data_IF_334449645409
#
_entry.id   IF_334449645409
#
_cell.length_a   1.000
_cell.length_b   1.000
_cell.length_c   1.000
_cell.angle_alpha   90.00
_cell.angle_beta   90.00
_cell.angle_gamma   90.00
#
_symmetry.space_group_name_H-M   'P 1'
#
loop_
_entity.id
_entity.type
_entity.pdbx_description
1 polymer ?
#
# COMPACT_ATOMS: atom_id res chain seq x y z
N UNK A 1 19.55 -25.83 -27.78
CA UNK A 1 18.78 -24.59 -28.44
C UNK A 1 17.09 -24.39 -28.09
N UNK A 2 16.95 -22.96 -28.09
CA UNK A 2 15.49 -22.80 -27.89
C UNK A 2 15.50 -21.93 -29.45
N UNK A 3 14.02 -22.86 -29.48
CA UNK A 3 13.87 -21.67 -31.18
C UNK A 3 12.46 -20.58 -31.14
N UNK A 4 12.14 -19.80 -31.65
CA UNK A 4 11.55 -19.02 -31.74
C UNK A 4 9.89 -19.77 -31.84
N UNK A 5 9.01 -19.51 -30.93
CA UNK A 5 7.65 -20.32 -30.84
C UNK A 5 6.46 -19.22 -31.33
N UNK A 6 6.82 -17.75 -31.17
CA UNK A 6 5.87 -16.38 -31.17
C UNK A 6 6.86 -15.31 -31.67
N UNK A 7 6.72 -14.52 -32.63
CA UNK A 7 6.95 -12.97 -32.64
C UNK A 7 6.23 -12.12 -32.33
N UNK A 8 6.88 -10.86 -31.84
CA UNK A 8 6.36 -9.94 -31.39
C UNK A 8 5.20 -8.88 -32.15
N UNK A 9 3.85 -9.30 -31.68
CA UNK A 9 2.29 -8.61 -33.13
C UNK A 9 2.18 -7.57 -32.22
N UNK A 10 2.41 -6.39 -32.90
CA UNK A 10 2.40 -5.47 -33.07
C UNK A 10 0.38 -5.24 -33.38
N UNK A 11 0.12 -5.85 -34.14
CA UNK A 11 -1.69 -6.24 -34.26
C UNK A 11 -1.83 -7.15 -34.60
N UNK A 12 -2.81 -8.02 -34.47
CA UNK A 12 -3.53 -9.17 -34.04
C UNK A 12 -4.29 -9.30 -35.57
N UNK A 13 -4.00 -9.71 -36.25
CA UNK A 13 -4.95 -10.40 -37.63
C UNK A 13 -6.35 -10.93 -37.50
N UNK A 14 -6.51 -11.69 -36.65
CA UNK A 14 -7.77 -12.37 -36.28
C UNK A 14 -7.98 -12.88 -35.01
N UNK A 15 -8.61 -12.04 -34.13
CA UNK A 15 -9.30 -11.91 -33.02
C UNK A 15 -9.75 -13.32 -32.33
N UNK A 16 -10.18 -14.43 -33.10
CA UNK A 16 -10.54 -15.74 -32.53
C UNK A 16 -9.13 -16.37 -31.96
N UNK A 17 -7.94 -16.17 -33.05
CA UNK A 17 -6.59 -16.92 -32.66
C UNK A 17 -6.23 -15.91 -31.75
N UNK A 18 -6.06 -14.69 -31.63
CA UNK A 18 -5.44 -13.74 -30.80
C UNK A 18 -5.81 -14.36 -29.55
N UNK A 19 -7.16 -14.40 -29.09
CA UNK A 19 -7.95 -15.10 -27.67
C UNK A 19 -7.10 -16.59 -27.36
N UNK A 20 -7.61 -17.32 -27.98
CA UNK A 20 -6.70 -18.43 -28.28
C UNK A 20 -5.21 -19.14 -27.79
N UNK A 21 -4.33 -18.08 -28.45
CA UNK A 21 -2.76 -18.05 -28.20
C UNK A 21 -2.75 -17.14 -26.93
N UNK A 22 -3.21 -15.75 -26.60
CA UNK A 22 -3.51 -15.40 -25.33
C UNK A 22 -3.31 -16.05 -24.20
N UNK A 23 -4.46 -17.07 -24.14
CA UNK A 23 -4.95 -18.17 -23.11
C UNK A 23 -3.13 -18.99 -23.16
N UNK A 24 -2.70 -19.39 -24.34
CA UNK A 24 -2.00 -20.59 -24.48
C UNK A 24 -1.24 -19.77 -23.53
N UNK A 25 -0.49 -18.57 -23.96
CA UNK A 25 0.79 -17.74 -23.18
C UNK A 25 0.74 -17.47 -21.89
N UNK A 26 -0.64 -16.93 -21.55
CA UNK A 26 -1.06 -17.28 -19.94
C UNK A 26 -1.40 -18.13 -19.55
N UNK A 27 -1.31 -19.80 -19.48
CA UNK A 27 -1.00 -20.61 -19.30
C UNK A 27 0.70 -20.87 -19.06
N UNK A 28 1.57 -20.61 -20.00
CA UNK A 28 2.87 -20.66 -20.43
C UNK A 28 3.71 -19.84 -19.47
N UNK A 29 2.97 -18.80 -19.43
CA UNK A 29 3.29 -17.31 -18.10
C UNK A 29 3.22 -17.84 -16.63
N UNK A 30 1.60 -19.03 -16.62
CA UNK A 30 1.48 -19.23 -15.11
C UNK A 30 2.73 -20.35 -14.78
N UNK A 31 2.99 -21.19 -15.67
CA UNK A 31 4.28 -21.64 -15.65
C UNK A 31 5.63 -21.19 -14.91
N UNK A 32 5.79 -20.00 -15.96
CA UNK A 32 6.84 -18.95 -16.02
C UNK A 32 7.52 -18.44 -14.25
N UNK A 33 5.87 -18.44 -13.58
CA UNK A 33 5.91 -18.05 -12.54
C UNK A 33 6.40 -19.24 -11.37
N UNK A 34 6.84 -20.51 -11.98
CA UNK A 34 6.87 -21.16 -11.10
C UNK A 34 8.27 -22.12 -11.22
N UNK A 35 9.09 -21.56 -12.32
CA UNK A 35 10.45 -21.88 -12.62
C UNK A 35 11.64 -20.92 -13.07
N UNK A 36 12.47 -21.00 -12.68
CA UNK A 36 13.47 -19.89 -13.11
C UNK A 36 13.38 -18.60 -14.59
N UNK A 37 12.83 -17.90 -14.22
CA UNK A 37 12.29 -17.23 -15.44
C UNK A 37 11.40 -18.13 -16.63
N UNK A 38 10.76 -19.18 -16.11
CA UNK A 38 10.31 -20.37 -16.84
C UNK A 38 10.68 -21.02 -17.64
N UNK A 39 12.94 -21.06 -17.48
CA UNK A 39 14.15 -22.11 -17.48
C UNK A 39 13.78 -23.16 -16.56
N UNK A 40 13.31 -24.25 -16.24
CA UNK A 40 13.21 -25.80 -15.69
C UNK A 40 14.93 -26.12 -15.92
N UNK A 41 15.61 -26.30 -14.61
CA UNK A 41 16.91 -26.80 -14.40
C UNK A 41 16.94 -28.05 -13.66
N UNK A 42 17.79 -29.08 -13.89
CA UNK A 42 17.89 -30.26 -12.66
C UNK A 42 19.18 -29.75 -11.45
N UNK A 43 19.37 -30.44 -10.76
CA UNK A 43 21.25 -29.98 -9.79
C UNK A 43 21.08 -29.24 -9.56
N UNK A 44 19.68 -28.57 -8.80
CA UNK A 44 20.05 -27.48 -8.53
C UNK A 44 19.85 -27.46 -6.59
N UNK A 45 20.63 -28.37 -5.96
CA UNK A 45 20.57 -28.69 -5.18
C UNK A 45 22.50 -28.58 -4.47
N UNK A 46 22.74 -27.39 -3.13
CA UNK A 46 24.06 -27.16 -2.81
C UNK A 46 24.69 -28.71 -2.11
N UNK A 47 24.12 -29.57 -1.93
CA UNK A 47 25.17 -31.28 -2.49
C UNK A 47 25.05 -31.66 -3.32
N UNK A 48 24.52 -31.36 -4.54
CA UNK A 48 24.73 -31.58 -6.12
C UNK A 48 26.10 -30.75 -6.97
N UNK A 49 27.18 -31.27 -6.97
CA UNK A 49 28.46 -30.84 -8.02
C UNK A 49 28.27 -30.98 -9.19
N UNK A 50 26.93 -31.18 -9.83
CA UNK A 50 26.90 -31.29 -11.34
C UNK A 50 26.54 -30.06 -11.86
N UNK A 51 26.56 -29.61 -12.86
CA UNK A 51 26.59 -28.25 -13.92
C UNK A 51 24.91 -28.97 -14.31
N UNK A 52 23.84 -28.25 -14.03
CA UNK A 52 22.42 -28.54 -14.19
C UNK A 52 22.49 -28.19 -16.32
N UNK A 53 21.26 -29.05 -16.18
CA UNK A 53 20.43 -29.09 -17.89
C UNK A 53 19.40 -28.14 -17.71
N UNK A 54 19.32 -27.79 -18.72
CA UNK A 54 18.05 -26.79 -19.16
C UNK A 54 17.18 -28.40 -19.87
N UNK A 55 15.77 -28.44 -18.90
CA UNK A 55 14.98 -29.61 -19.39
C UNK A 55 13.94 -28.93 -20.79
N UNK A 56 13.89 -30.14 -21.21
CA UNK A 56 12.31 -29.79 -22.28
C UNK A 56 11.37 -29.10 -21.78
N UNK A 57 11.30 -28.72 -22.45
CA UNK A 57 9.71 -27.38 -22.38
C UNK A 57 10.01 -26.25 -21.16
N UNK A 58 11.59 -25.65 -21.80
CA UNK A 58 11.86 -24.55 -20.88
C UNK A 58 11.12 -23.05 -22.09
N UNK A 59 10.97 -22.30 -21.23
CA UNK A 59 10.53 -21.47 -22.35
C UNK A 59 11.42 -20.07 -21.62
N UNK A 60 11.23 -18.88 -22.53
CA UNK A 60 12.41 -17.81 -22.55
C UNK A 60 11.51 -16.52 -23.06
N UNK A 61 11.34 -15.87 -22.37
CA UNK A 61 10.96 -14.16 -23.13
C UNK A 61 12.29 -13.78 -23.81
N UNK A 62 12.10 -12.42 -24.49
CA UNK A 62 13.43 -12.03 -24.94
C UNK A 62 13.14 -11.00 -25.91
N UNK A 63 13.50 -9.77 -25.63
CA UNK A 63 12.94 -8.71 -27.18
C UNK A 63 11.43 -8.71 -27.22
N UNK A 64 10.45 -9.37 -25.89
CA UNK A 64 8.72 -9.36 -26.53
C UNK A 64 8.28 -10.49 -27.23
N UNK A 65 9.36 -11.80 -27.81
CA UNK A 65 9.67 -13.00 -28.18
C UNK A 65 9.33 -13.93 -27.61
N UNK A 66 8.56 -15.20 -27.75
CA UNK A 66 9.22 -16.39 -26.76
C UNK A 66 9.63 -17.43 -27.65
N UNK A 67 10.68 -18.06 -26.71
CA UNK A 67 11.37 -18.76 -27.28
C UNK A 67 11.10 -20.17 -26.59
N UNK A 68 11.44 -21.37 -26.94
CA UNK A 68 11.44 -22.84 -26.24
C UNK A 68 12.20 -23.90 -26.75
N UNK A 69 12.36 -24.53 -25.82
CA UNK A 69 14.01 -25.72 -26.06
C UNK A 69 12.20 -26.87 -25.50
N UNK A 70 12.58 -27.71 -27.07
CA UNK A 70 11.71 -28.92 -27.22
C UNK A 70 12.65 -30.49 -26.53
N UNK A 71 13.59 -29.99 -26.30
CA UNK A 71 14.90 -31.19 -25.93
C UNK A 71 15.84 -30.70 -24.60
N UNK A 72 16.12 -31.46 -23.76
CA UNK A 72 17.01 -31.17 -22.29
C UNK A 72 18.23 -30.73 -23.27
N UNK A 73 18.62 -29.86 -22.88
CA UNK A 73 20.13 -28.98 -23.23
C UNK A 73 20.75 -29.56 -22.38
N UNK A 74 22.10 -30.18 -22.16
CA UNK A 74 23.44 -30.53 -21.86
C UNK A 74 24.39 -28.98 -21.56
N UNK A 75 24.29 -28.72 -20.41
CA UNK A 75 25.17 -27.69 -20.40
C UNK A 75 27.38 -27.78 -20.44
N UNK A 76 27.78 -27.52 -21.38
CA UNK A 76 29.38 -27.04 -21.19
C UNK A 76 29.58 -26.06 -20.64
N UNK A 77 31.00 -26.29 -19.24
CA UNK A 77 31.69 -24.95 -19.30
C UNK A 77 32.91 -25.54 -19.17
N UNK A 78 33.25 -24.80 -20.26
CA UNK A 78 34.65 -24.79 -21.26
C UNK A 78 36.20 -24.43 -20.38
N UNK A 79 36.06 -24.11 -18.54
CA UNK A 79 36.43 -23.62 -18.17
C UNK A 79 36.50 -24.27 -16.60
N UNK A 80 37.78 -24.86 -15.96
CA UNK A 80 37.81 -25.47 -14.61
C UNK A 80 38.13 -24.81 -14.07
N UNK A 81 38.39 -23.54 -14.02
CA UNK A 81 38.90 -22.73 -13.11
C UNK A 81 37.98 -22.53 -11.86
N UNK A 82 38.47 -22.18 -10.54
CA UNK A 82 37.92 -21.65 -9.26
C UNK A 82 37.02 -19.57 -9.73
N UNK A 83 36.12 -19.82 -9.48
CA UNK A 83 35.31 -18.98 -9.66
C UNK A 83 33.28 -19.19 -10.67
N UNK A 84 32.71 -17.87 -10.22
CA UNK A 84 31.66 -18.04 -9.93
C UNK A 84 31.58 -17.89 -11.63
N UNK A 85 30.09 -18.79 -12.06
CA UNK A 85 29.41 -19.32 -13.28
C UNK A 85 27.97 -18.88 -13.38
N UNK A 86 27.67 -18.56 -14.83
CA UNK A 86 26.59 -18.23 -14.93
C UNK A 86 26.07 -18.50 -16.20
N UNK A 87 25.08 -19.08 -16.54
CA UNK A 87 24.06 -19.19 -17.75
C UNK A 87 23.27 -18.16 -18.46
N UNK A 88 23.94 -17.78 -20.02
CA UNK A 88 23.70 -16.92 -20.51
C UNK A 88 22.88 -17.67 -22.17
N UNK A 89 21.79 -16.71 -22.21
CA UNK A 89 21.17 -16.66 -23.58
C UNK A 89 21.50 -15.91 -24.56
N UNK A 90 22.23 -16.41 -25.59
CA UNK A 90 23.10 -15.57 -26.82
C UNK A 90 21.51 -15.54 -27.68
N UNK A 91 21.41 -14.62 -28.11
CA UNK A 91 20.27 -14.51 -29.75
C UNK A 91 21.73 -14.21 -30.87
N UNK A 92 21.13 -15.55 -31.28
CA UNK A 92 21.43 -15.86 -32.96
C UNK A 92 20.51 -15.22 -34.06
N UNK A 93 20.81 -14.09 -34.73
CA UNK A 93 19.69 -13.55 -35.52
C UNK A 93 20.29 -14.17 -37.10
N UNK A 94 19.45 -14.41 -37.95
CA UNK A 94 19.44 -14.91 -39.29
C UNK A 94 18.90 -13.90 -39.64
N UNK A 95 20.01 -13.41 -41.01
CA UNK A 95 19.99 -12.41 -41.14
C UNK A 95 19.23 -12.10 -42.62
N UNK A 96 18.13 -13.54 -42.69
CA UNK A 96 17.41 -12.96 -43.88
C UNK A 96 15.82 -13.50 -43.39
N UNK A 97 15.97 -14.37 -42.25
CA UNK A 97 14.53 -14.34 -41.64
C UNK A 97 14.68 -14.62 -39.97
N UNK A 98 13.97 -13.51 -39.69
CA UNK A 98 13.89 -13.50 -37.83
C UNK A 98 13.33 -14.38 -37.19
N UNK A 99 12.34 -15.62 -37.61
CA UNK A 99 11.80 -16.20 -37.64
C UNK A 99 12.68 -17.80 -37.19
N UNK A 100 13.55 -17.36 -37.65
CA UNK A 100 14.83 -18.45 -37.79
C UNK A 100 15.47 -17.98 -36.57
N UNK A 101 15.73 -16.92 -35.99
CA UNK A 101 16.10 -16.60 -34.89
C UNK A 101 16.45 -17.93 -33.56
N UNK A 102 17.32 -18.08 -33.11
CA UNK A 102 17.33 -18.83 -31.69
C UNK A 102 18.12 -18.37 -30.94
N UNK A 103 17.91 -19.00 -29.34
CA UNK A 103 18.82 -19.07 -28.56
C UNK A 103 19.69 -19.87 -28.30
N UNK A 104 20.87 -19.23 -28.22
CA UNK A 104 22.17 -20.34 -28.33
C UNK A 104 22.65 -20.30 -26.35
N UNK A 105 22.80 -21.47 -25.42
CA UNK A 105 22.61 -21.41 -24.23
C UNK A 105 24.47 -21.36 -23.95
N UNK A 106 25.17 -20.93 -23.41
CA UNK A 106 26.51 -20.57 -22.95
C UNK A 106 27.00 -20.23 -20.95
N UNK A 107 27.67 -21.05 -20.62
CA UNK A 107 28.25 -20.94 -19.60
C UNK A 107 29.48 -19.94 -19.54
N UNK A 108 29.19 -18.73 -19.01
CA UNK A 108 30.73 -17.85 -18.55
C UNK A 108 30.89 -17.82 -17.43
N UNK A 109 32.30 -17.39 -17.60
CA UNK A 109 32.86 -16.44 -15.76
C UNK A 109 32.83 -15.75 -16.01
N UNK A 110 32.72 -15.39 -14.69
CA UNK A 110 32.53 -13.43 -14.90
C UNK A 110 32.20 -12.48 -15.55
N UNK A 111 31.84 -10.93 -15.25
CA UNK A 111 30.72 -10.38 -16.23
C UNK A 111 29.44 -10.92 -16.09
N UNK A 112 28.70 -10.75 -15.02
CA UNK A 112 27.33 -10.91 -14.86
C UNK A 112 26.87 -9.11 -14.74
N UNK A 113 26.17 -9.07 -15.84
CA UNK A 113 25.70 -7.70 -16.05
C UNK A 113 24.80 -6.80 -14.65
N UNK A 114 24.58 -5.75 -14.31
CA UNK A 114 24.14 -5.06 -13.56
C UNK A 114 21.95 -5.41 -14.14
N UNK A 115 21.49 -5.09 -13.51
CA UNK A 115 19.84 -5.53 -13.70
C UNK A 115 19.84 -4.27 -14.25
N UNK A 116 18.90 -4.55 -15.70
CA UNK A 116 18.29 -3.33 -16.42
C UNK A 116 16.86 -3.86 -16.27
N UNK A 117 16.40 -2.61 -15.28
CA UNK A 117 15.25 -2.16 -14.83
C UNK A 117 13.95 -1.97 -16.30
N UNK A 118 14.34 -1.53 -17.09
CA UNK A 118 13.25 -1.50 -18.45
C UNK A 118 13.20 -2.75 -18.97
N UNK A 119 14.24 -3.55 -19.35
CA UNK A 119 13.69 -5.10 -19.64
C UNK A 119 13.49 -6.25 -18.56
N UNK A 120 13.46 -5.35 -17.48
CA UNK A 120 13.17 -6.56 -16.21
C UNK A 120 14.40 -7.68 -15.84
N UNK A 121 15.33 -7.67 -16.22
CA UNK A 121 16.33 -8.84 -16.45
C UNK A 121 18.14 -8.35 -16.42
N UNK A 122 18.62 -9.37 -16.94
CA UNK A 122 19.96 -9.14 -16.37
C UNK A 122 20.53 -9.52 -17.82
N UNK A 123 20.94 -8.42 -18.85
CA UNK A 123 20.68 -7.99 -20.37
C UNK A 123 22.41 -7.64 -20.56
N UNK A 124 22.61 -8.17 -22.05
CA UNK A 124 23.76 -7.11 -22.16
C UNK A 124 23.23 -6.99 -23.43
N UNK A 125 23.35 -5.16 -23.57
CA UNK A 125 22.72 -4.53 -24.75
C UNK A 125 24.09 -4.04 -25.88
N UNK A 126 24.24 -3.99 -27.38
CA UNK A 126 24.68 -3.43 -28.43
C UNK A 126 24.84 -2.11 -27.91
N UNK A 127 25.58 -1.29 -28.45
CA UNK A 127 25.85 -0.16 -28.81
C UNK A 127 24.53 1.19 -29.25
N UNK A 128 23.44 0.37 -29.59
CA UNK A 128 22.67 0.58 -30.07
C UNK A 128 21.37 0.34 -29.09
N UNK A 129 21.71 -0.35 -28.25
CA UNK A 129 20.32 -0.77 -26.87
C UNK A 129 19.42 -2.27 -27.59
N UNK A 130 20.41 -3.00 -28.25
CA UNK A 130 19.16 -3.91 -28.52
C UNK A 130 19.72 -5.38 -27.42
N UNK A 131 19.33 -6.09 -27.32
CA UNK A 131 19.96 -7.08 -26.20
C UNK A 131 20.62 -8.17 -26.95
N UNK A 132 21.56 -8.80 -26.60
CA UNK A 132 22.63 -9.36 -27.43
C UNK A 132 22.31 -10.67 -26.19
N UNK A 133 22.55 -10.71 -25.42
CA UNK A 133 22.66 -11.52 -24.35
C UNK A 133 21.43 -11.11 -23.11
N UNK A 134 20.97 -12.58 -22.96
CA UNK A 134 19.93 -12.79 -21.42
C UNK A 134 20.84 -13.22 -20.60
N UNK A 135 20.98 -13.16 -19.31
CA UNK A 135 21.65 -14.14 -18.50
C UNK A 135 20.31 -14.50 -17.61
N UNK A 136 20.12 -15.67 -17.08
CA UNK A 136 19.60 -16.28 -15.81
C UNK A 136 19.97 -15.65 -14.67
N UNK A 137 18.70 -15.82 -14.13
CA UNK A 137 19.00 -14.96 -12.47
C UNK A 137 19.38 -15.77 -11.62
N UNK A 138 20.23 -16.80 -11.86
CA UNK A 138 21.18 -17.65 -10.98
C UNK A 138 22.47 -17.51 -11.41
N UNK A 139 23.63 -17.95 -10.36
CA UNK A 139 25.14 -17.92 -10.23
C UNK A 139 25.30 -19.71 -9.75
N UNK A 140 26.10 -19.79 -9.61
CA UNK A 140 27.11 -21.39 -9.40
C UNK A 140 28.18 -21.12 -9.19
N UNK A 141 29.18 -21.38 -8.12
CA UNK A 141 30.66 -21.61 -7.93
C UNK A 141 31.30 -22.42 -8.02
N UNK A 142 32.54 -22.55 -9.54
CA UNK A 142 33.26 -24.04 -9.75
C UNK A 142 33.82 -24.04 -8.40
N UNK A 143 34.42 -25.33 -7.70
CA UNK A 143 35.60 -25.76 -6.75
C UNK A 143 35.88 -26.79 -7.43
N UNK A 144 37.27 -26.99 -7.46
CA UNK A 144 38.04 -27.81 -7.80
C UNK A 144 38.47 -28.71 -6.97
N UNK A 145 38.15 -28.27 -5.26
CA UNK A 145 38.65 -28.36 -4.34
C UNK A 145 37.55 -29.38 -3.68
N UNK A 146 36.53 -28.91 -4.00
CA UNK A 146 35.02 -29.73 -3.65
C UNK A 146 34.70 -30.45 -4.64
N UNK A 147 35.05 -30.66 -6.07
CA UNK A 147 35.08 -31.87 -6.78
C UNK A 147 34.00 -31.24 -7.79
N UNK A 148 33.69 -29.97 -7.81
CA UNK A 148 32.58 -29.18 -8.91
C UNK A 148 31.68 -27.97 -8.54
N UNK A 149 30.48 -27.89 -9.14
CA UNK A 149 29.85 -26.55 -8.96
C UNK A 149 29.25 -26.50 -7.43
N UNK A 150 29.36 -25.42 -6.51
CA UNK A 150 28.98 -25.27 -4.88
C UNK A 150 28.22 -23.90 -5.01
N UNK A 151 27.68 -23.60 -3.72
CA UNK A 151 26.76 -21.89 -3.33
C UNK A 151 26.24 -21.84 -4.67
N UNK A 152 24.65 -22.66 -4.87
CA UNK A 152 24.07 -22.18 -6.12
C UNK A 152 23.30 -20.89 -5.71
N UNK A 153 23.35 -20.23 -6.51
CA UNK A 153 22.50 -18.89 -5.36
C UNK A 153 21.21 -18.55 -6.69
N UNK A 154 19.87 -18.42 -6.55
CA UNK A 154 19.09 -17.86 -7.47
C UNK A 154 18.64 -16.56 -6.81
N UNK A 155 18.60 -15.70 -7.70
CA UNK A 155 18.22 -14.47 -7.54
C UNK A 155 16.76 -13.49 -7.60
N UNK A 156 15.79 -13.97 -6.82
CA UNK A 156 14.30 -13.82 -6.60
C UNK A 156 13.90 -12.31 -7.40
N UNK A 157 13.34 -11.72 -8.33
CA UNK A 157 13.19 -10.57 -9.04
C UNK A 157 12.87 -9.17 -7.06
N UNK A 158 11.95 -10.40 -6.63
CA UNK A 158 11.84 -9.61 -4.98
C UNK A 158 13.15 -9.13 -4.50
N UNK A 159 14.35 -9.66 -4.85
CA UNK A 159 15.55 -9.34 -4.23
C UNK A 159 16.28 -7.63 -4.75
N UNK A 160 15.54 -8.04 -6.44
CA UNK A 160 16.00 -7.10 -6.74
C UNK A 160 15.32 -6.14 -7.03
N UNK A 161 14.55 -5.19 -6.83
CA UNK A 161 13.42 -4.61 -6.75
C UNK A 161 13.74 -3.88 -5.20
N UNK A 162 14.12 -4.44 -4.35
CA UNK A 162 15.05 -4.05 -2.72
C UNK A 162 16.22 -3.11 -2.64
N UNK A 163 16.95 -3.40 -3.90
CA UNK A 163 18.29 -2.57 -3.96
C UNK A 163 18.37 -1.34 -4.20
N UNK A 164 17.60 -1.03 -4.68
CA UNK A 164 17.69 0.69 -5.13
C UNK A 164 15.97 1.36 -5.12
N UNK A 165 15.06 1.13 -4.99
CA UNK A 165 13.68 1.72 -5.27
C UNK A 165 12.37 1.08 -4.24
N UNK A 166 12.87 0.88 -3.00
CA UNK A 166 11.59 0.12 -1.89
C UNK A 166 10.96 1.56 -1.34
N UNK A 167 9.70 1.63 -2.41
CA UNK A 167 8.43 2.75 -1.86
C UNK A 167 8.10 1.80 -0.08
N UNK A 168 8.98 2.79 0.38
CA UNK A 168 8.46 2.91 1.91
C UNK A 168 7.28 3.63 2.52
N UNK A 169 6.28 2.47 3.04
CA UNK A 169 5.30 2.82 3.67
C UNK A 169 5.43 3.58 5.01
N UNK A 170 5.36 4.76 4.75
CA UNK A 170 5.67 6.21 5.83
C UNK A 170 4.28 6.08 6.56
N UNK A 171 4.20 6.17 7.80
CA UNK A 171 2.76 6.71 8.70
C UNK A 171 3.47 7.82 9.51
N UNK A 172 2.36 8.94 9.62
CA UNK A 172 2.58 10.04 10.53
C UNK A 172 1.56 10.31 11.14
N UNK A 173 1.40 10.52 12.67
CA UNK A 173 0.25 10.35 13.47
C UNK A 173 -0.02 11.82 13.96
N UNK A 174 -0.85 12.81 14.17
CA UNK A 174 -0.92 13.92 14.75
C UNK A 174 -2.48 13.61 15.64
N UNK A 175 -1.77 14.28 17.09
CA UNK A 175 -3.11 14.40 17.69
C UNK A 175 -3.65 15.65 17.65
N UNK A 176 -5.07 16.81 18.59
CA UNK A 176 -5.19 17.77 18.55
C UNK A 176 -4.53 18.86 18.30
N UNK A 177 -4.85 19.87 17.22
CA UNK A 177 -3.97 21.11 17.30
C UNK A 177 -4.00 21.39 15.87
N UNK A 178 -3.23 22.14 15.74
CA UNK A 178 -3.14 22.66 14.12
C UNK A 178 -1.66 22.12 13.64
N UNK A 179 -1.42 21.62 12.52
CA UNK A 179 -0.20 20.93 12.18
C UNK A 179 0.10 20.79 10.66
N UNK A 180 1.33 21.38 10.54
CA UNK A 180 1.75 21.50 8.74
C UNK A 180 2.67 20.27 8.59
N UNK A 181 2.22 19.46 7.47
CA UNK A 181 3.63 18.59 6.98
C UNK A 181 4.02 18.93 5.41
N UNK A 182 5.37 18.55 5.57
CA UNK A 182 5.73 18.82 4.25
C UNK A 182 6.24 17.34 3.63
N UNK A 183 5.72 17.26 2.73
CA UNK A 183 5.86 16.16 2.06
C UNK A 183 7.29 15.68 0.66
N UNK A 184 8.28 15.04 0.92
CA UNK A 184 9.26 14.84 -0.20
C UNK A 184 8.94 15.22 -1.57
N UNK A 185 9.82 15.17 -2.27
CA UNK A 185 10.07 15.78 -3.75
C UNK A 185 9.30 14.63 -4.86
N UNK A 186 9.92 13.48 -4.26
CA UNK A 186 9.41 12.24 -5.14
C UNK A 186 7.73 11.50 -4.61
N UNK A 187 7.40 11.74 -3.76
CA UNK A 187 5.82 11.22 -3.15
C UNK A 187 4.93 12.04 -4.36
N UNK A 188 3.87 11.44 -4.48
CA UNK A 188 3.14 11.28 -5.85
C UNK A 188 1.85 11.49 -5.47
N UNK A 189 1.47 10.10 -4.09
CA UNK A 189 0.27 10.14 -3.56
C UNK A 189 0.22 10.09 -1.83
N UNK A 190 -0.78 10.04 -1.60
CA UNK A 190 -0.76 10.97 -0.17
C UNK A 190 -2.01 10.47 0.31
N UNK A 191 -1.98 9.56 1.41
CA UNK A 191 -3.66 9.41 1.68
C UNK A 191 -3.94 10.18 3.38
N UNK A 192 -4.59 10.94 3.89
CA UNK A 192 -4.81 11.38 5.06
C UNK A 192 -6.14 10.78 5.70
N UNK A 193 -5.93 10.06 6.83
CA UNK A 193 -6.88 10.13 7.27
C UNK A 193 -7.53 10.60 8.72
N UNK A 194 -8.53 11.24 8.91
CA UNK A 194 -8.91 12.11 9.75
C UNK A 194 -10.34 11.83 10.52
N UNK A 195 -10.23 11.78 11.93
CA UNK A 195 -11.30 11.78 12.28
C UNK A 195 -11.35 13.42 13.63
N UNK A 196 -12.93 13.91 13.80
CA UNK A 196 -12.93 15.04 14.21
C UNK A 196 -13.00 14.32 16.03
N UNK A 197 -13.64 15.37 17.18
CA UNK A 197 -13.91 15.03 18.02
C UNK A 197 -15.14 15.05 18.34
N UNK A 198 -15.08 13.79 19.51
CA UNK A 198 -16.64 13.97 20.07
C UNK A 198 -17.16 15.05 21.07
N UNK A 199 -18.64 15.00 21.07
CA UNK A 199 -19.13 15.78 21.82
C UNK A 199 -19.25 15.23 23.31
N UNK A 200 -18.67 16.65 24.14
CA UNK A 200 -18.91 15.87 25.98
C UNK A 200 -20.26 15.45 26.43
N UNK A 201 -20.43 14.53 27.52
CA UNK A 201 -22.02 14.26 27.80
C UNK A 201 -22.12 15.04 28.46
N UNK A 202 -23.82 15.73 28.70
CA UNK A 202 -24.37 16.35 29.85
C UNK A 202 -25.36 15.64 30.67
N UNK A 203 -25.87 16.76 31.97
CA UNK A 203 -26.46 16.32 32.79
C UNK A 203 -27.97 15.97 32.22
N UNK A 204 -28.93 15.35 32.68
CA UNK A 204 -30.14 15.87 32.07
C UNK A 204 -31.06 16.16 32.97
N UNK A 205 -30.98 17.49 33.36
CA UNK A 205 -31.46 18.90 34.01
C UNK A 205 -32.02 19.67 33.16
N UNK A 206 -33.18 20.24 33.32
CA UNK A 206 -33.69 21.26 32.56
C UNK A 206 -33.45 22.35 32.99
N UNK A 207 -32.69 23.33 32.02
CA UNK A 207 -32.41 24.54 32.27
C UNK A 207 -33.56 25.62 32.89
N UNK A 208 -34.30 25.38 33.93
CA UNK A 208 -35.05 26.09 34.90
C UNK A 208 -34.07 27.08 35.68
N UNK A 209 -33.17 28.19 35.12
CA UNK A 209 -33.31 29.35 36.61
C UNK A 209 -31.42 29.12 36.86
N UNK A 210 -31.16 30.05 37.57
CA UNK A 210 -29.42 29.85 38.03
C UNK A 210 -29.44 28.46 38.68
N UNK A 211 -29.32 27.83 38.33
CA UNK A 211 -29.18 26.03 39.12
C UNK A 211 -27.65 25.88 39.11
N UNK A 212 -26.70 26.73 39.01
CA UNK A 212 -25.36 25.67 38.94
C UNK A 212 -24.80 24.95 37.82
N UNK A 213 -25.88 25.07 36.64
CA UNK A 213 -25.56 23.58 35.46
C UNK A 213 -24.86 24.09 34.36
N UNK A 214 -23.97 23.35 33.96
CA UNK A 214 -22.97 24.14 32.66
C UNK A 214 -23.20 23.02 31.99
N UNK A 215 -23.30 23.21 30.73
CA UNK A 215 -23.38 22.35 29.64
C UNK A 215 -22.40 21.87 29.03
N UNK A 216 -22.35 20.83 28.74
CA UNK A 216 -21.85 20.11 27.93
C UNK A 216 -20.70 20.99 26.59
N UNK A 217 -20.05 20.36 26.05
CA UNK A 217 -19.72 21.10 24.87
C UNK A 217 -19.52 20.45 23.57
N UNK A 218 -19.85 21.51 22.55
CA UNK A 218 -19.21 20.06 20.93
C UNK A 218 -17.86 20.05 20.83
N UNK A 219 -17.56 18.61 20.22
CA UNK A 219 -16.50 18.36 19.68
C UNK A 219 -15.90 19.48 18.49
N UNK A 220 -14.45 19.69 18.57
CA UNK A 220 -14.21 20.28 17.20
C UNK A 220 -13.93 19.43 16.14
N UNK A 221 -13.96 20.71 15.12
CA UNK A 221 -13.85 19.95 13.54
C UNK A 221 -12.11 19.66 13.60
N UNK A 222 -12.57 18.51 12.54
CA UNK A 222 -10.87 18.34 12.15
C UNK A 222 -10.99 18.85 10.30
N UNK A 223 -9.93 19.02 10.20
CA UNK A 223 -9.54 19.54 8.63
C UNK A 223 -8.62 19.36 7.96
N UNK A 224 -8.87 18.87 6.60
CA UNK A 224 -7.46 18.83 5.85
C UNK A 224 -7.62 20.35 4.98
N UNK A 225 -6.41 20.55 4.41
CA UNK A 225 -6.47 21.99 3.97
C UNK A 225 -4.86 22.31 3.24
N UNK A 226 -5.60 22.66 1.75
CA UNK A 226 -4.40 22.77 0.68
C UNK A 226 -4.33 24.20 0.69
N UNK A 227 -3.27 24.89 0.80
CA UNK A 227 -2.95 26.40 0.71
C UNK A 227 -4.13 26.92 1.19
N UNK A 228 -4.07 26.36 2.35
CA UNK A 228 -5.39 27.18 3.51
C UNK A 228 -6.58 27.14 3.18
N UNK A 229 -7.34 26.42 2.16
CA UNK A 229 -8.42 26.27 1.85
C UNK A 229 -8.92 24.76 2.20
N UNK A 230 -9.64 24.54 2.85
CA UNK A 230 -10.41 23.05 3.72
C UNK A 230 -10.46 22.32 2.08
N UNK A 231 -10.85 21.43 2.00
CA UNK A 231 -10.30 20.17 0.73
C UNK A 231 -11.65 18.91 1.62
N UNK A 232 -11.25 19.04 2.69
CA UNK A 232 -12.19 17.73 3.69
C UNK A 232 -12.49 18.51 4.88
N UNK A 233 -13.81 18.53 5.65
CA UNK A 233 -14.07 18.96 7.08
C UNK A 233 -14.65 18.19 7.50
N UNK A 234 -14.18 17.21 8.79
CA UNK A 234 -14.55 16.60 10.05
C UNK A 234 -15.41 16.93 10.40
N UNK A 235 -17.00 17.22 10.88
CA UNK A 235 -17.91 17.98 11.68
C UNK A 235 -17.28 17.38 13.34
N UNK A 236 -17.13 18.08 14.18
CA UNK A 236 -17.47 17.19 15.47
C UNK A 236 -18.94 17.22 16.11
N UNK A 237 -18.72 16.01 17.09
CA UNK A 237 -19.80 15.51 17.77
C UNK A 237 -20.35 16.82 18.33
N UNK A 238 -21.88 16.79 17.99
CA UNK A 238 -22.58 17.98 19.43
C UNK A 238 -22.61 17.23 20.64
N UNK A 239 -22.12 18.28 22.10
CA UNK A 239 -22.46 17.90 23.56
C UNK A 239 -24.33 17.71 23.54
N UNK A 240 -24.48 16.80 24.53
CA UNK A 240 -25.24 16.28 24.99
C UNK A 240 -26.05 17.38 26.11
N UNK A 241 -27.27 18.07 25.03
CA UNK A 241 -27.97 18.68 26.04
C UNK A 241 -29.61 18.25 26.05
N UNK A 242 -30.31 18.64 27.08
CA UNK A 242 -31.27 18.47 26.81
C UNK A 242 -32.56 20.12 26.42
N UNK A 243 -33.26 19.94 25.31
CA UNK A 243 -34.16 21.17 24.89
C UNK A 243 -35.51 20.29 24.90
N UNK A 244 -35.68 21.43 26.43
CA UNK A 244 -37.22 21.05 26.36
C UNK A 244 -37.59 19.81 27.84
N UNK A 245 -38.58 19.31 27.56
CA UNK A 245 -38.61 18.06 28.45
C UNK A 245 -38.44 16.63 28.07
N UNK A 246 -39.11 17.09 27.27
CA UNK A 246 -38.53 15.24 26.23
C UNK A 246 -37.20 14.73 25.64
N UNK A 247 -36.76 15.94 25.51
CA UNK A 247 -35.80 15.74 23.74
C UNK A 247 -34.42 16.23 24.81
N UNK A 248 -33.47 15.12 24.36
CA UNK A 248 -32.11 15.33 24.50
C UNK A 248 -31.11 14.15 24.10
N UNK A 249 -30.63 14.94 23.26
CA UNK A 249 -29.52 13.93 22.49
C UNK A 249 -28.13 14.84 21.70
N UNK A 250 -26.58 14.50 21.97
CA UNK A 250 -25.82 15.21 21.71
C UNK A 250 -25.62 14.70 19.89
N UNK A 251 -26.08 15.93 19.25
CA UNK A 251 -25.65 15.56 17.69
C UNK A 251 -25.11 14.80 16.82
N UNK A 252 -24.86 14.19 15.88
CA UNK A 252 -23.70 13.64 15.33
C UNK A 252 -23.01 14.80 14.29
N UNK A 253 -21.69 14.64 14.21
CA UNK A 253 -20.82 15.33 13.20
C UNK A 253 -21.37 15.03 12.14
N UNK A 254 -20.89 15.49 11.04
CA UNK A 254 -21.14 15.92 9.26
C UNK A 254 -19.54 15.69 8.86
N UNK A 255 -19.46 15.11 8.26
CA UNK A 255 -17.82 15.06 7.08
C UNK A 255 -18.56 16.21 5.70
N UNK A 256 -17.88 16.15 5.12
CA UNK A 256 -18.15 17.03 4.42
C UNK A 256 -16.76 17.19 2.97
N UNK A 257 -17.06 18.09 1.90
CA UNK A 257 -15.69 18.05 1.01
C UNK A 257 -14.83 16.36 0.23
N UNK A 258 -14.19 16.55 0.37
CA UNK A 258 -13.42 15.44 -0.53
C UNK A 258 -13.00 14.19 0.01
N UNK A 259 -12.83 13.03 -0.11
CA UNK A 259 -12.41 11.84 0.14
C UNK A 259 -13.74 11.04 0.96
N UNK A 260 -13.60 9.77 1.01
CA UNK A 260 -14.26 8.65 1.68
C UNK A 260 -14.97 9.35 2.92
N UNK A 261 -16.27 10.16 2.74
CA UNK A 261 -16.73 10.32 4.66
C UNK A 261 -17.40 9.65 4.92
N UNK A 262 -17.45 10.21 6.63
CA UNK A 262 -18.03 9.04 7.24
C UNK A 262 -18.25 9.80 8.36
N UNK A 263 -20.31 9.92 8.56
CA UNK A 263 -20.87 10.41 8.78
C UNK A 263 -20.81 10.09 10.71
N UNK A 264 -21.35 10.70 11.89
CA UNK A 264 -21.39 10.59 13.38
C UNK A 264 -22.56 9.86 13.68
N UNK A 265 -22.71 9.43 14.77
CA UNK A 265 -23.98 9.10 15.46
C UNK A 265 -24.06 9.91 16.36
N UNK A 266 -25.43 9.97 16.34
CA UNK A 266 -25.89 10.92 17.74
C UNK A 266 -25.69 10.14 19.01
N UNK A 267 -25.66 10.19 20.41
CA UNK A 267 -25.79 10.58 21.56
C UNK A 267 -27.44 9.84 21.99
N UNK A 268 -27.62 9.86 23.19
CA UNK A 268 -29.01 8.86 23.57
C UNK A 268 -28.74 9.30 25.10
N UNK A 269 -30.28 9.87 25.24
CA UNK A 269 -30.38 9.93 26.76
C UNK A 269 -30.62 8.69 27.65
N UNK A 270 -30.07 8.61 28.92
CA UNK A 270 -30.36 7.24 29.56
C UNK A 270 -30.02 7.22 30.91
N UNK A 271 -29.91 6.60 32.18
CA UNK A 271 -29.79 6.26 32.88
C UNK A 271 -28.25 5.29 33.52
N UNK A 272 -27.45 5.30 32.81
CA UNK A 272 -26.57 6.37 32.16
C UNK A 272 -27.13 6.95 30.79
N UNK A 273 -26.45 7.77 29.52
CA UNK A 273 -26.96 8.28 28.78
C UNK A 273 -25.66 7.83 27.99
N UNK A 274 -25.75 7.38 26.66
CA UNK A 274 -24.87 6.79 25.93
C UNK A 274 -24.15 7.76 24.82
N UNK A 275 -23.26 7.77 24.92
CA UNK A 275 -22.59 8.88 23.38
C UNK A 275 -22.25 8.04 22.40
N UNK A 276 -22.49 8.61 21.25
CA UNK A 276 -22.65 8.21 19.83
C UNK A 276 -21.04 7.79 19.50
N UNK A 277 -21.42 6.80 19.16
CA UNK A 277 -20.38 5.78 18.25
C UNK A 277 -19.64 5.64 16.86
N UNK A 278 -18.44 6.35 16.39
CA UNK A 278 -17.97 6.73 15.49
C UNK A 278 -17.21 5.58 14.84
N UNK A 279 -18.42 4.79 13.99
CA UNK A 279 -18.01 3.73 13.00
C UNK A 279 -17.22 4.22 11.70
N UNK A 280 -16.37 3.86 11.16
CA UNK A 280 -15.22 4.27 10.11
C UNK A 280 -14.33 3.11 10.28
N UNK A 281 -13.74 3.39 9.11
CA UNK A 281 -12.95 2.44 8.45
C UNK A 281 -11.10 3.01 8.20
N UNK A 282 -11.60 4.36 8.72
CA UNK A 282 -9.68 5.52 8.53
C UNK A 282 -8.94 4.93 10.04
N UNK A 283 -8.13 4.70 9.42
CA UNK A 283 -6.74 4.55 10.50
C UNK A 283 -6.54 5.72 11.64
N UNK A 284 -7.26 6.81 11.70
CA UNK A 284 -7.80 7.72 12.82
C UNK A 284 -8.58 7.29 13.44
N UNK A 285 -8.02 7.38 15.17
CA UNK A 285 -8.77 6.82 16.00
C UNK A 285 -9.78 8.28 16.75
N UNK A 286 -10.50 8.12 17.07
CA UNK A 286 -10.87 8.79 18.59
C UNK A 286 -12.36 9.18 18.06
N UNK A 287 -12.91 10.58 18.47
CA UNK A 287 -14.18 11.16 17.64
C UNK A 287 -15.53 10.37 18.77
N UNK A 288 -15.06 9.45 19.73
CA UNK A 288 -16.51 9.09 20.57
C UNK A 288 -17.00 10.36 21.24
N UNK A 289 -18.58 10.25 21.43
CA UNK A 289 -19.34 11.01 22.06
C UNK A 289 -18.98 10.68 23.80
N UNK A 290 -19.15 12.00 24.51
CA UNK A 290 -18.59 11.22 25.72
C UNK A 290 -19.74 10.13 26.33
N UNK A 291 -19.91 9.39 27.28
CA UNK A 291 -21.23 8.77 28.19
C UNK A 291 -21.50 9.46 29.32
N UNK A 292 -22.51 9.43 29.33
CA UNK A 292 -23.10 9.92 30.87
C UNK A 292 -23.15 9.22 31.94
N UNK A 293 -23.18 9.78 33.09
CA UNK A 293 -23.15 9.27 34.12
C UNK A 293 -24.60 9.23 35.02
N UNK A 294 -24.81 7.85 35.92
CA UNK A 294 -25.77 8.31 37.05
C UNK A 294 -25.64 9.49 37.64
N UNK A 295 -26.54 9.99 38.12
CA UNK A 295 -26.10 10.97 39.38
C UNK A 295 -27.66 11.32 39.84
N UNK A 296 -27.35 12.38 41.26
CA UNK A 296 -28.53 11.78 42.32
C UNK A 296 -29.18 13.81 42.30
N UNK A 297 -29.57 13.72 40.94
CA UNK A 297 -30.28 15.59 40.97
C UNK A 297 -30.70 15.07 39.33
N UNK A 298 -32.28 16.24 39.82
CA UNK A 298 -33.15 16.23 38.32
C UNK A 298 -34.27 15.12 38.70
N UNK A 299 -34.19 14.77 36.93
CA UNK A 299 -34.57 13.41 36.58
C UNK A 299 -33.33 12.34 36.62
N UNK A 300 -32.20 12.46 37.20
CA UNK A 300 -31.03 11.33 37.49
C UNK A 300 -30.29 10.85 36.80
N UNK A 301 -30.72 10.75 35.50
CA UNK A 301 -30.46 10.66 34.07
C UNK A 301 -29.01 11.24 33.41
N UNK A 302 -28.80 11.24 32.43
CA UNK A 302 -27.47 12.03 31.52
C UNK A 302 -27.85 12.12 29.98
N UNK A 303 -27.26 12.66 29.51
CA UNK A 303 -27.41 12.86 27.86
C UNK A 303 -25.77 12.77 27.30
N UNK A 304 -25.61 12.09 26.51
CA UNK A 304 -24.79 11.41 25.95
C UNK A 304 -24.28 12.42 24.55
N UNK A 305 -23.35 12.53 24.30
CA UNK A 305 -22.49 13.69 23.46
C UNK A 305 -22.50 12.66 22.05
N UNK A 306 -22.77 13.35 20.99
CA UNK A 306 -22.77 12.94 19.44
C UNK A 306 -21.07 12.98 18.98
N UNK A 307 -21.39 11.48 18.47
CA UNK A 307 -19.30 11.35 17.98
C UNK A 307 -19.28 12.48 16.70
N UNK A 308 -17.80 13.09 16.43
CA UNK A 308 -17.74 12.96 15.52
C UNK A 308 -17.73 12.42 14.59
N UNK A 309 -17.11 12.76 13.56
CA UNK A 309 -17.29 12.77 11.67
C UNK A 309 -15.95 12.32 10.99
N UNK A 310 -15.59 11.37 10.67
CA UNK A 310 -14.26 10.84 9.83
C UNK A 310 -14.42 11.01 8.35
N UNK A 311 -12.89 11.35 7.48
CA UNK A 311 -12.91 11.26 6.04
C UNK A 311 -11.46 10.16 5.95
N UNK A 312 -11.56 9.60 4.39
CA UNK A 312 -9.93 9.09 4.41
C UNK A 312 -9.59 10.05 2.58
N UNK A 313 -8.77 10.73 2.82
CA UNK A 313 -8.25 11.52 1.25
C UNK A 313 -7.23 11.63 0.98
N UNK A 314 -7.43 10.93 -0.54
CA UNK A 314 -6.58 11.32 -1.26
C UNK A 314 -5.83 12.33 -2.14
N UNK A 315 -4.48 12.73 -1.89
CA UNK A 315 -4.09 13.71 -2.40
C UNK A 315 -2.98 13.17 -3.11
N UNK A 316 -3.10 14.06 -4.45
CA UNK A 316 -2.27 13.72 -5.59
C UNK A 316 -1.41 14.91 -6.00
N UNK A 317 -0.12 14.60 -6.18
CA UNK A 317 0.66 15.93 -6.59
C UNK A 317 0.00 17.59 -6.88
N UNK A 318 -0.74 17.03 -8.14
CA UNK A 318 -1.60 18.10 -8.79
C UNK A 318 -2.29 18.77 -7.89
N UNK A 319 -3.25 18.02 -7.10
CA UNK A 319 -3.93 19.04 -6.05
C UNK A 319 -3.17 19.94 -4.88
N UNK A 320 -1.56 19.90 -4.74
CA UNK A 320 -0.68 20.69 -4.12
C UNK A 320 -0.45 21.65 -4.95
N UNK A 321 -0.25 21.26 -5.76
CA UNK A 321 -0.16 22.76 -7.00
C UNK A 321 1.41 23.17 -6.97
N UNK A 322 2.32 23.97 -6.81
CA UNK A 322 3.14 24.41 -6.14
C UNK A 322 3.49 24.41 -4.75
N UNK A 323 2.25 23.67 -4.32
CA UNK A 323 2.69 23.42 -2.14
C UNK A 323 3.76 22.41 -2.39
N UNK A 324 4.43 22.30 -1.69
CA UNK A 324 4.86 20.82 -1.14
C UNK A 324 4.26 20.08 0.14
N UNK A 325 3.03 21.11 0.88
CA UNK A 325 2.69 20.67 1.92
C UNK A 325 1.63 20.53 1.91
N UNK A 326 0.86 20.13 3.12
CA UNK A 326 -0.55 20.44 3.65
C UNK A 326 -0.72 20.85 5.34
N UNK A 327 -1.75 21.10 5.48
CA UNK A 327 -2.07 21.77 7.02
C UNK A 327 -2.83 20.49 7.33
N UNK A 328 -3.46 20.21 8.48
CA UNK A 328 -4.02 19.66 9.39
C UNK A 328 -4.71 19.96 10.23
N UNK A 329 -5.90 20.36 10.77
CA UNK A 329 -6.36 20.63 11.91
C UNK A 329 -6.94 19.42 12.25
N UNK A 330 -6.88 19.12 13.99
CA UNK A 330 -7.52 17.78 14.27
C UNK A 330 -8.48 18.70 15.51
N UNK A 331 -9.59 18.82 15.73
CA UNK A 331 -10.29 18.63 16.84
C UNK A 331 -10.53 17.65 18.04
N UNK A 332 -10.44 19.12 19.15
CA UNK A 332 -10.46 18.11 20.81
C UNK A 332 -11.94 17.53 20.75
N UNK A 333 -11.61 16.88 21.61
CA UNK A 333 -13.13 16.67 22.89
C UNK A 333 -13.97 17.27 23.02
N UNK A 334 -15.47 17.21 22.89
CA UNK A 334 -16.23 18.37 23.72
C UNK A 334 -15.97 18.30 25.14
N UNK A 335 -15.78 18.77 26.26
CA UNK A 335 -15.84 18.90 27.44
C UNK A 335 -17.25 18.56 27.98
N UNK A 336 -17.53 17.41 28.72
CA UNK A 336 -18.36 17.17 29.87
C UNK A 336 -19.27 18.28 29.99
N UNK A 337 -20.36 18.11 30.87
CA UNK A 337 -21.34 19.22 31.77
C UNK A 337 -21.51 18.61 33.17
N UNK A 338 -21.45 19.61 33.80
CA UNK A 338 -20.76 19.78 35.03
C UNK A 338 -21.94 20.67 36.30
N UNK A 339 -22.02 20.27 37.15
CA UNK A 339 -23.28 21.28 38.10
C UNK A 339 -22.89 21.67 39.52
N UNK A 340 -22.13 22.48 39.68
CA UNK A 340 -21.89 23.12 41.11
C UNK A 340 -21.70 22.65 41.96
N UNK A 341 -20.89 22.72 43.32
CA UNK A 341 -20.61 21.52 44.46
C UNK A 341 -21.13 19.73 44.21
N UNK A 342 -21.01 19.56 43.12
CA UNK A 342 -21.43 18.45 42.75
C UNK A 342 -19.91 17.60 42.19
N UNK A 343 -19.63 16.70 43.24
CA UNK A 343 -18.33 15.83 42.39
C UNK A 343 -18.11 15.01 41.19
N UNK A 344 -19.81 14.57 40.99
CA UNK A 344 -19.99 13.94 39.86
C UNK A 344 -20.17 14.67 38.37
N UNK A 345 -19.01 14.36 37.50
CA UNK A 345 -18.95 14.65 36.61
C UNK A 345 -19.03 13.87 35.53
N UNK A 346 -19.59 13.89 33.95
CA UNK A 346 -19.79 13.20 33.07
C UNK A 346 -18.66 13.25 32.12
N UNK A 347 -18.64 12.41 31.25
CA UNK A 347 -17.40 12.11 30.64
C UNK A 347 -17.53 13.29 29.10
N UNK A 348 -16.15 13.45 29.21
CA UNK A 348 -15.76 14.00 27.89
C UNK A 348 -15.94 13.70 26.25
N UNK A 349 -15.94 13.92 25.73
CA UNK A 349 -15.81 13.46 24.26
C UNK A 349 -14.05 13.11 24.33
N UNK A 350 -14.12 12.13 22.94
CA UNK A 350 -12.69 11.56 22.65
C UNK A 350 -12.17 12.46 21.88
N UNK A 351 -11.27 13.05 21.70
CA UNK A 351 -10.56 13.63 20.84
C UNK A 351 -10.29 13.23 19.74
N UNK A 352 -9.85 13.95 18.32
CA UNK A 352 -9.82 13.10 17.34
C UNK A 352 -8.43 13.12 16.53
N UNK A 353 -8.29 12.46 16.07
CA UNK A 353 -7.01 12.37 15.45
C UNK A 353 -6.53 12.61 13.72
N UNK A 354 -5.05 12.60 13.53
CA UNK A 354 -5.19 12.38 11.94
C UNK A 354 -3.79 11.33 11.47
N UNK A 355 -4.03 10.66 10.49
CA UNK A 355 -3.02 9.91 10.37
C UNK A 355 -2.57 9.99 8.56
N UNK A 356 -1.40 10.27 8.75
CA UNK A 356 -1.22 10.33 7.01
C UNK A 356 -0.47 9.28 6.41
N UNK A 357 -0.54 8.69 5.39
CA UNK A 357 0.70 7.25 4.64
C UNK A 357 0.68 7.60 3.46
N UNK A 358 2.11 7.77 3.23
CA UNK A 358 2.40 7.96 1.60
C UNK A 358 3.67 6.94 1.59
N UNK A 359 3.60 7.00 0.19
CA UNK A 359 5.18 6.44 -0.17
C UNK A 359 5.99 7.20 -0.64
N UNK A 360 7.11 6.70 -0.24
CA UNK A 360 8.79 7.02 -0.54
C UNK A 360 9.58 6.26 -1.02
N UNK A 361 10.55 6.72 -1.70
CA UNK A 361 11.53 5.88 -2.75
C UNK A 361 12.58 5.47 -1.42
#
# INVERSE_FOLDING_TARGET
>A
MFRVIREAEENPSDLLNSYRQQNIIMQKMRMLHTAFDGIKINHWSDTDRELPDILAGSICEFEGRLFETNETIKLSDSSSSEGSRFIKLAIVRDANNSNNDYLEVQVVSNNFPSYDYNNRGFYHLDSQGRCLDKYLRLSMKYSSASGGYIEKQYWNINDFQRKGLILKRKTVSFGVGSHEFTFPSDVNSITVHICSGGGGAGMSIIETGNNGYHNATNGGNSQVLINNSAITTCGGGGGGIMTGLNQGAGVAGRASGQGKLYNGSAGSKGSPGLGGVLNNQSLASGGNGGNGVSHNVGNKGSVGGGSGSAAIVDINRSMLGTSSKIKIIVGAGGVSGYMDGNPTRMNNGQNGSAVIEYMQK
#
